data_IF_658001079242
#
_entry.id   IF_658001079242
#
_cell.length_a   1.000
_cell.length_b   1.000
_cell.length_c   1.000
_cell.angle_alpha   90.00
_cell.angle_beta   90.00
_cell.angle_gamma   90.00
#
_symmetry.space_group_name_H-M   'P 1'
#
loop_
_entity.id
_entity.type
_entity.pdbx_description
1 polymer ?
#
# COMPACT_ATOMS: atom_id res chain seq x y z
N UNK A 1 10.41 -8.77 -5.10
CA UNK A 1 9.12 -8.03 -4.81
C UNK A 1 8.71 -6.88 -5.47
N UNK A 2 9.33 -5.54 -5.36
CA UNK A 2 9.36 -4.35 -6.60
C UNK A 2 9.10 -4.52 -7.74
N UNK A 3 10.02 -5.15 -8.57
CA UNK A 3 9.89 -5.21 -9.92
C UNK A 3 8.05 -6.00 -10.50
N UNK A 4 7.91 -6.81 -9.35
CA UNK A 4 6.51 -7.70 -9.55
C UNK A 4 5.46 -6.77 -9.60
N UNK A 5 5.37 -5.68 -8.23
CA UNK A 5 4.74 -4.78 -7.82
C UNK A 5 4.40 -3.37 -9.41
N UNK A 6 5.49 -3.45 -9.58
CA UNK A 6 5.74 -2.32 -11.01
C UNK A 6 5.05 -2.71 -12.33
N UNK A 7 5.33 -4.08 -12.64
CA UNK A 7 4.44 -4.41 -13.64
C UNK A 7 3.11 -4.80 -13.25
N UNK A 8 2.63 -5.13 -11.88
CA UNK A 8 1.49 -5.65 -11.84
C UNK A 8 0.66 -3.94 -11.91
N UNK A 9 1.42 -2.87 -11.75
CA UNK A 9 0.88 -1.57 -12.05
C UNK A 9 0.41 -1.16 -13.57
N UNK A 10 1.74 -1.74 -14.18
CA UNK A 10 1.29 -1.51 -15.65
C UNK A 10 0.35 -2.21 -16.36
N UNK A 11 0.42 -3.54 -15.95
CA UNK A 11 -1.01 -4.20 -16.32
C UNK A 11 -2.75 -3.54 -15.87
N UNK A 12 -2.20 -2.67 -15.02
CA UNK A 12 -3.58 -2.24 -14.30
C UNK A 12 -3.99 -1.41 -15.81
N UNK A 13 -2.67 -0.80 -16.08
CA UNK A 13 -2.40 0.86 -16.44
C UNK A 13 -2.92 0.47 -18.28
N UNK A 14 -2.82 -0.77 -18.42
CA UNK A 14 -3.48 -1.88 -19.68
C UNK A 14 -4.79 -2.32 -19.55
N UNK A 15 -5.69 -2.08 -18.49
CA UNK A 15 -6.78 -2.74 -18.17
C UNK A 15 -6.93 -3.88 -17.98
N UNK A 16 -5.69 -4.87 -17.75
CA UNK A 16 -5.59 -5.89 -17.40
C UNK A 16 -5.68 -6.37 -16.37
N UNK A 17 -6.65 -6.04 -14.86
CA UNK A 17 -6.50 -6.49 -14.05
C UNK A 17 -6.17 -8.27 -13.51
N UNK A 18 -6.44 -9.00 -14.35
CA UNK A 18 -6.43 -10.50 -13.82
C UNK A 18 -4.49 -10.30 -13.78
N UNK A 19 -3.95 -9.81 -14.84
CA UNK A 19 -2.37 -9.87 -14.59
C UNK A 19 -1.53 -9.46 -13.57
N UNK A 20 -2.38 -8.30 -13.55
CA UNK A 20 -2.11 -7.33 -12.44
C UNK A 20 -2.32 -7.98 -11.18
N UNK A 21 -3.51 -9.04 -10.21
CA UNK A 21 -3.28 -9.08 -8.96
C UNK A 21 -2.73 -10.59 -9.70
N UNK A 22 -2.24 -11.12 -10.62
CA UNK A 22 -1.14 -12.44 -9.99
C UNK A 22 -0.05 -11.85 -9.80
N UNK A 23 0.28 -10.72 -10.98
CA UNK A 23 1.89 -9.95 -10.28
C UNK A 23 1.79 -9.36 -9.05
N UNK A 24 1.15 -9.22 -8.46
CA UNK A 24 0.94 -8.50 -7.16
C UNK A 24 0.88 -9.93 -5.99
N UNK A 25 0.34 -10.95 -6.60
CA UNK A 25 0.46 -11.86 -5.51
C UNK A 25 1.74 -12.58 -5.40
N UNK A 26 3.01 -12.50 -6.81
CA UNK A 26 4.16 -12.67 -7.15
C UNK A 26 4.79 -12.01 -6.11
N UNK A 27 4.90 -10.38 -6.18
CA UNK A 27 5.28 -9.73 -5.11
C UNK A 27 4.39 -10.15 -3.91
N UNK A 28 3.99 -10.43 -3.06
CA UNK A 28 3.67 -10.56 -1.71
C UNK A 28 4.56 -11.89 -1.68
N UNK A 29 4.56 -12.99 -2.44
CA UNK A 29 5.63 -14.02 -2.08
C UNK A 29 6.74 -13.64 -1.66
N UNK A 30 7.67 -12.76 -2.39
CA UNK A 30 9.25 -12.27 -2.59
C UNK A 30 8.98 -11.01 -1.59
N UNK A 31 7.94 -10.78 -0.68
CA UNK A 31 8.00 -9.63 0.26
C UNK A 31 8.50 -10.75 1.26
N UNK A 32 8.14 -11.47 1.42
CA UNK A 32 8.07 -12.58 2.70
C UNK A 32 9.83 -12.65 3.08
N UNK A 33 10.83 -12.74 2.47
CA UNK A 33 12.13 -12.53 2.60
C UNK A 33 12.67 -11.15 2.57
N UNK A 34 12.05 -10.30 2.79
CA UNK A 34 12.22 -8.74 2.79
C UNK A 34 12.15 -8.37 4.61
N UNK A 35 13.12 -7.72 4.80
CA UNK A 35 13.30 -7.49 6.24
C UNK A 35 13.78 -5.75 6.32
N UNK A 36 14.15 -5.27 5.10
CA UNK A 36 13.87 -3.82 5.58
C UNK A 36 12.91 -3.22 5.58
N UNK A 37 12.72 -2.54 6.57
CA UNK A 37 11.34 -1.84 7.15
C UNK A 37 10.91 -0.91 5.65
N UNK A 38 11.81 0.18 5.47
CA UNK A 38 11.53 0.64 4.62
C UNK A 38 10.81 0.40 3.15
N UNK A 39 11.86 -0.41 2.40
CA UNK A 39 11.16 -1.37 1.65
C UNK A 39 9.77 -2.04 1.52
N UNK A 40 10.01 -2.30 3.17
CA UNK A 40 8.28 -3.14 3.23
C UNK A 40 7.05 -2.08 2.93
N UNK A 41 7.40 -0.76 3.97
CA UNK A 41 6.11 -0.05 3.92
C UNK A 41 5.85 0.66 2.43
N UNK A 42 6.84 0.64 2.20
CA UNK A 42 6.55 1.14 0.66
C UNK A 42 6.02 0.31 -0.53
N UNK A 43 6.34 -0.99 -0.34
CA UNK A 43 5.75 -1.60 -1.64
C UNK A 43 4.56 -2.57 -0.84
N UNK A 44 4.41 -2.88 0.43
CA UNK A 44 2.90 -3.19 0.67
C UNK A 44 1.99 -1.70 0.66
N UNK A 45 2.25 -0.27 0.98
CA UNK A 45 1.50 0.46 0.49
C UNK A 45 1.18 0.87 -1.05
N UNK A 46 2.46 -0.12 -1.60
CA UNK A 46 1.97 0.21 -3.54
C UNK A 46 0.83 -1.07 -3.60
N UNK A 47 1.36 -2.10 -3.20
CA UNK A 47 0.58 -3.51 -3.30
C UNK A 47 -0.97 -3.20 -2.96
N UNK A 48 -1.43 -2.31 -2.11
CA UNK A 48 -2.42 -2.22 -1.12
C UNK A 48 -3.32 -1.14 -2.42
N UNK A 49 -2.19 -0.37 -3.16
CA UNK A 49 -2.96 0.65 -4.24
C UNK A 49 -3.29 0.25 -5.36
N UNK A 50 -2.45 -0.64 -5.49
CA UNK A 50 -2.52 -1.60 -5.85
C UNK A 50 -4.23 -2.28 -6.53
N UNK A 51 -4.27 -3.26 -5.51
CA UNK A 51 -5.23 -4.18 -5.48
C UNK A 51 -6.62 -3.63 -4.90
N UNK A 52 -6.89 -2.40 -4.75
CA UNK A 52 -7.22 -1.56 -3.80
C UNK A 52 -9.01 -1.49 -5.58
N UNK A 53 -7.77 -0.62 -6.57
CA UNK A 53 -8.22 -0.77 -7.83
C UNK A 53 -8.53 -2.35 -8.97
N UNK A 54 -7.35 -3.13 -8.89
CA UNK A 54 -7.87 -4.52 -9.64
C UNK A 54 -8.79 -5.46 -8.40
N UNK A 55 -8.88 -5.45 -7.14
CA UNK A 55 -9.67 -6.36 -6.92
C UNK A 55 -10.81 -5.82 -5.49
N UNK A 56 -10.27 -4.37 -5.38
CA UNK A 56 -11.21 -3.79 -4.56
C UNK A 56 -10.59 -3.57 -2.84
N UNK A 57 -11.68 -3.84 -1.81
CA UNK A 57 -11.46 -3.60 -0.70
C UNK A 57 -11.02 -4.81 -0.11
N UNK A 58 -11.28 -6.39 -0.65
CA UNK A 58 -11.23 -7.32 0.49
C UNK A 58 -9.55 -7.51 -0.23
N UNK A 59 -9.09 -7.30 -1.35
CA UNK A 59 -7.66 -7.48 -1.70
C UNK A 59 -6.81 -6.44 -1.36
N UNK A 60 -7.34 -5.23 -1.07
CA UNK A 60 -6.38 -4.47 -0.60
C UNK A 60 -6.03 -3.87 1.17
N UNK A 61 -7.10 -3.98 0.98
CA UNK A 61 -7.28 -3.95 3.38
C UNK A 61 -6.04 -5.08 4.15
N UNK A 62 -5.92 -6.24 3.93
CA UNK A 62 -4.85 -6.49 4.53
C UNK A 62 -3.70 -6.04 4.15
N UNK A 63 -3.02 -5.67 3.00
CA UNK A 63 -2.15 -4.75 2.68
C UNK A 63 -2.04 -3.43 3.10
N UNK A 64 -2.65 -3.05 2.87
CA UNK A 64 -2.73 -1.44 3.60
C UNK A 64 -2.77 -1.30 5.24
N UNK A 65 -3.51 -2.30 5.99
CA UNK A 65 -3.04 -2.73 7.34
C UNK A 65 -1.50 -3.07 7.40
N UNK A 66 -1.19 -3.86 7.08
CA UNK A 66 0.32 -3.91 7.07
C UNK A 66 1.74 -3.18 6.84
N UNK A 67 1.29 -1.95 5.61
CA UNK A 67 1.49 -0.91 5.25
C UNK A 67 1.65 0.07 6.43
N UNK A 68 0.76 0.20 6.55
CA UNK A 68 0.22 1.14 7.92
C UNK A 68 1.01 0.61 9.06
N UNK A 69 1.54 -0.62 9.44
CA UNK A 69 1.78 -1.23 10.87
C UNK A 69 3.62 -0.92 10.29
N UNK A 70 4.11 -1.44 9.19
CA UNK A 70 5.55 -1.13 8.76
C UNK A 70 5.59 0.54 8.70
N UNK A 71 5.13 0.73 8.43
CA UNK A 71 4.96 2.78 8.20
C UNK A 71 5.10 3.24 9.74
N UNK A 72 4.57 2.93 10.58
CA UNK A 72 4.25 3.23 11.98
C UNK A 72 5.85 3.44 12.49
N UNK A 73 7.01 2.66 12.24
CA UNK A 73 8.04 1.67 12.79
C UNK A 73 9.16 2.82 12.57
N UNK A 74 8.33 3.37 10.96
CA UNK A 74 10.05 4.35 10.35
C UNK A 74 10.02 5.66 11.07
N UNK A 75 11.11 6.13 11.41
CA UNK A 75 11.79 7.34 11.49
C UNK A 75 10.38 8.51 10.86
N UNK A 76 9.98 9.40 11.76
CA UNK A 76 9.62 10.71 11.10
C UNK A 76 10.04 11.77 9.90
N UNK A 77 9.84 11.09 8.71
CA UNK A 77 10.27 11.82 7.49
C UNK A 77 10.11 11.43 6.52
N UNK A 78 10.55 11.60 5.31
CA UNK A 78 10.02 11.47 3.53
C UNK A 78 9.74 10.04 3.62
N UNK A 79 10.27 9.30 3.69
CA UNK A 79 10.25 7.68 4.04
C UNK A 79 9.01 7.26 4.47
N UNK A 80 8.17 7.99 5.73
CA UNK A 80 7.16 7.63 6.63
C UNK A 80 6.01 8.07 5.81
N UNK A 81 6.34 9.59 5.75
CA UNK A 81 5.55 10.23 5.03
C UNK A 81 4.76 9.91 3.27
N UNK A 82 6.12 9.32 2.31
CA UNK A 82 5.48 8.55 1.14
C UNK A 82 4.68 7.53 1.41
N UNK A 83 4.75 7.04 2.70
CA UNK A 83 4.24 5.58 2.42
C UNK A 83 2.62 5.38 2.85
N UNK A 84 2.67 6.91 3.92
CA UNK A 84 1.33 7.04 4.61
C UNK A 84 0.65 7.86 3.61
N UNK A 85 0.75 8.70 2.80
CA UNK A 85 0.13 9.23 2.32
C UNK A 85 -0.02 8.28 0.46
N UNK A 86 0.56 7.00 0.14
CA UNK A 86 0.10 6.23 -0.60
C UNK A 86 -0.83 5.08 0.00
N UNK A 87 -1.18 4.92 1.35
CA UNK A 87 -2.17 4.16 1.99
C UNK A 87 -3.71 5.18 2.02
N UNK A 88 -3.17 6.56 2.40
CA UNK A 88 -4.31 7.30 2.27
C UNK A 88 -4.97 7.33 1.09
N UNK A 89 -4.46 7.51 -0.34
CA UNK A 89 -5.10 7.43 -1.88
C UNK A 89 -5.19 6.12 -1.71
N UNK A 90 -4.77 5.20 -1.59
CA UNK A 90 -5.46 3.68 -1.77
C UNK A 90 -7.25 3.39 -0.65
N UNK A 91 -6.63 3.98 0.57
CA UNK A 91 -8.10 4.09 1.26
C UNK A 91 -9.36 4.84 0.91
N UNK A 92 -8.55 6.23 0.13
CA UNK A 92 -10.01 7.05 -0.71
C UNK A 92 -10.31 6.72 -2.05
N UNK A 93 -9.55 6.07 -2.56
CA UNK A 93 -10.28 4.69 -3.84
C UNK A 93 -10.94 3.98 -3.21
N UNK A 94 -11.11 3.12 -1.97
CA UNK A 94 -11.95 2.51 -1.53
C UNK A 94 -12.88 3.17 -0.62
N UNK A 95 -13.13 4.34 -0.69
CA UNK A 95 -14.31 5.49 -0.42
C UNK A 95 -14.30 4.97 1.12
N UNK A 96 -12.69 4.19 2.16
CA UNK A 96 -12.87 4.27 3.70
C UNK A 96 -12.12 5.48 3.95
N UNK A 97 -13.63 6.06 4.08
CA UNK A 97 -13.08 7.62 4.60
C UNK A 97 -12.90 7.66 6.35
N UNK A 98 -12.94 6.69 7.05
CA UNK A 98 -12.69 6.53 8.53
C UNK A 98 -11.23 6.28 7.94
N UNK A 99 -10.60 5.55 7.80
CA UNK A 99 -9.30 5.15 7.66
C UNK A 99 -8.33 6.04 7.06
N UNK A 100 -8.76 6.71 5.95
CA UNK A 100 -8.04 7.90 5.58
C UNK A 100 -8.12 8.85 5.92
N UNK A 101 -9.00 9.53 6.49
CA UNK A 101 -8.98 10.91 7.80
C UNK A 101 -7.94 10.42 9.39
N UNK A 102 -8.13 9.11 9.70
CA UNK A 102 -6.88 8.52 10.52
C UNK A 102 -5.57 8.53 9.97
N UNK A 103 -4.94 8.08 9.10
CA UNK A 103 -3.73 8.25 7.94
C UNK A 103 -3.51 9.69 7.61
N UNK A 104 -4.12 10.48 7.41
CA UNK A 104 -3.71 11.64 7.08
C UNK A 104 -3.42 12.84 8.22
N UNK A 105 -4.73 11.90 9.76
CA UNK A 105 -4.05 12.74 11.27
C UNK A 105 -2.05 11.85 11.43
N UNK A 106 -2.02 11.18 11.24
CA UNK A 106 -0.81 10.36 11.49
C UNK A 106 0.17 11.18 10.65
N UNK A 107 0.12 11.57 9.27
CA UNK A 107 0.79 12.44 8.36
C UNK A 107 1.15 13.82 8.87
N UNK A 108 0.03 14.56 9.75
CA UNK A 108 -0.37 15.54 10.15
C UNK A 108 1.17 16.02 11.84
N UNK A 109 0.87 14.64 12.23
CA UNK A 109 1.75 14.76 13.68
C UNK A 109 0.17 14.90 14.88
N UNK A 110 -0.67 14.86 14.41
CA UNK A 110 -1.71 14.69 15.14
C UNK A 110 -2.37 13.42 15.28
N UNK A 111 -2.57 12.92 16.78
CA UNK A 111 -3.44 12.08 17.03
C UNK A 111 -4.76 11.52 16.46
N UNK A 112 -5.28 10.34 15.90
CA UNK A 112 -6.51 10.11 15.24
C UNK A 112 -7.81 10.44 15.82
N UNK A 113 -9.03 10.50 15.49
CA UNK A 113 -9.97 10.60 15.77
C UNK A 113 -11.22 9.75 16.59
#
# INVERSE_FOLDING_TARGET
ATLFAILSQAYLDMRDPQSAVQLANESLKAMQSVSDPVTRAANFAFLGLIMSEASGAEGARPLLLQALRDASTLPAGREQIAALSMIAQAQGKLSDKPSATDTLAALAGRSPA
#
